data_IF_207379486482
#
_entry.id   IF_207379486482
#
_cell.length_a   1.000
_cell.length_b   1.000
_cell.length_c   1.000
_cell.angle_alpha   90.00
_cell.angle_beta   90.00
_cell.angle_gamma   90.00
#
_symmetry.space_group_name_H-M   'P 1'
#
loop_
_entity.id
_entity.type
_entity.pdbx_description
1 polymer ?
#
# COMPACT_ATOMS: atom_id res chain seq x y z
N UNK A 1 1.53 -21.06 -10.84
CA UNK A 1 0.15 -20.55 -10.20
C UNK A 1 0.57 -18.96 -10.00
N UNK A 2 1.37 -19.20 -8.37
CA UNK A 2 0.83 -17.80 -7.97
C UNK A 2 1.17 -16.46 -8.87
N UNK A 3 2.13 -16.91 -10.12
CA UNK A 3 2.47 -15.32 -10.72
C UNK A 3 1.05 -15.04 -11.68
N UNK A 4 0.18 -16.20 -12.14
CA UNK A 4 -0.88 -15.80 -12.83
C UNK A 4 -1.98 -14.86 -12.26
N UNK A 5 -1.98 -15.17 -10.61
CA UNK A 5 -3.01 -14.75 -9.92
C UNK A 5 -2.50 -13.25 -9.40
N UNK A 6 -1.13 -13.11 -9.59
CA UNK A 6 -0.58 -11.84 -8.97
C UNK A 6 -1.06 -11.25 -10.83
N UNK A 7 -0.62 -11.20 -11.93
CA UNK A 7 -0.74 -10.86 -12.57
C UNK A 7 -2.59 -10.48 -13.00
N UNK A 8 -3.55 -11.32 -12.65
CA UNK A 8 -4.90 -11.03 -12.67
C UNK A 8 -5.56 -9.87 -11.84
N UNK A 9 -4.83 -9.99 -10.16
CA UNK A 9 -5.02 -9.30 -9.51
C UNK A 9 -4.09 -7.70 -9.77
N UNK A 10 -3.58 -7.47 -10.17
CA UNK A 10 -2.42 -6.64 -10.53
C UNK A 10 -3.26 -5.81 -11.39
N UNK A 11 -4.11 -6.24 -12.29
CA UNK A 11 -4.98 -5.32 -13.16
C UNK A 11 -6.01 -4.28 -12.53
N UNK A 12 -6.74 -4.94 -11.23
CA UNK A 12 -7.83 -4.67 -10.11
C UNK A 12 -6.62 -3.23 -9.37
N UNK A 13 -5.73 -3.75 -8.76
CA UNK A 13 -4.99 -2.89 -8.07
C UNK A 13 -4.81 -1.71 -8.85
N UNK A 14 -4.11 -1.93 -9.97
CA UNK A 14 -3.54 -0.58 -10.81
C UNK A 14 -4.76 0.84 -11.34
N UNK A 15 -6.17 0.13 -11.24
CA UNK A 15 -7.60 1.09 -11.00
C UNK A 15 -7.71 1.08 -9.99
N UNK A 16 -7.77 0.49 -8.59
CA UNK A 16 -8.04 0.99 -7.47
C UNK A 16 -7.29 1.94 -6.78
N UNK A 17 -6.00 1.75 -7.18
CA UNK A 17 -4.61 2.68 -6.65
C UNK A 17 -4.53 4.17 -7.37
N UNK A 18 -4.54 5.20 -6.14
CA UNK A 18 -4.27 6.36 -6.71
C UNK A 18 -3.20 6.60 -7.01
N UNK A 19 -2.79 7.79 -7.91
CA UNK A 19 -1.53 7.90 -8.03
C UNK A 19 -0.50 8.39 -7.02
N UNK A 20 -0.76 9.15 -5.97
CA UNK A 20 0.10 9.19 -5.44
C UNK A 20 0.63 7.60 -4.28
N UNK A 21 0.27 6.20 -4.36
CA UNK A 21 0.49 5.74 -3.65
C UNK A 21 1.32 4.58 -5.31
N UNK A 22 2.79 4.74 -4.69
CA UNK A 22 4.19 4.55 -5.61
C UNK A 22 4.45 2.90 -5.21
N UNK A 23 4.08 2.35 -4.08
CA UNK A 23 5.08 0.97 -3.86
C UNK A 23 4.34 0.26 -4.65
N UNK A 24 5.40 -0.74 -4.86
CA UNK A 24 4.94 -2.01 -5.66
C UNK A 24 4.39 -2.19 -7.14
N UNK A 25 4.63 -0.71 -7.84
CA UNK A 25 3.91 -0.49 -8.86
C UNK A 25 4.85 -0.80 -10.23
N UNK A 26 4.45 -0.84 -10.85
CA UNK A 26 5.60 -1.05 -12.34
C UNK A 26 6.08 0.50 -12.76
N UNK A 27 7.05 0.57 -12.88
CA UNK A 27 7.91 2.13 -13.30
C UNK A 27 7.54 3.16 -11.88
N UNK A 28 7.04 2.99 -11.16
CA UNK A 28 7.42 4.01 -10.00
C UNK A 28 8.17 3.22 -8.97
N UNK A 29 9.33 4.23 -8.40
CA UNK A 29 10.19 4.10 -7.52
C UNK A 29 10.10 4.94 -5.99
N UNK A 30 11.03 4.48 -5.18
CA UNK A 30 11.28 5.56 -4.30
C UNK A 30 12.05 6.80 -4.79
N UNK A 31 12.95 6.45 -5.60
CA UNK A 31 13.45 7.73 -6.28
C UNK A 31 12.55 8.99 -6.68
N UNK A 32 11.09 8.18 -7.15
CA UNK A 32 10.34 9.33 -8.02
C UNK A 32 9.20 10.10 -6.82
N UNK A 33 9.49 9.07 -5.91
CA UNK A 33 8.24 10.07 -4.22
C UNK A 33 9.54 11.20 -3.86
N UNK A 34 11.17 10.98 -4.10
CA UNK A 34 12.01 11.82 -3.50
C UNK A 34 11.98 13.03 -4.13
N UNK A 35 12.27 12.74 -5.69
CA UNK A 35 11.74 13.90 -6.92
C UNK A 35 10.75 14.52 -6.49
N UNK A 36 9.09 13.84 -6.00
CA UNK A 36 8.46 14.20 -5.84
C UNK A 36 7.98 15.14 -4.79
N UNK A 37 8.47 15.16 -3.59
CA UNK A 37 9.68 15.65 -1.80
C UNK A 37 9.83 16.97 -2.48
N UNK A 38 11.24 16.14 -2.84
CA UNK A 38 11.72 17.78 -3.27
C UNK A 38 11.30 19.00 -4.47
N UNK A 39 10.44 18.62 -5.20
CA UNK A 39 9.75 19.43 -6.18
C UNK A 39 8.82 20.23 -5.24
N UNK A 40 8.05 19.29 -4.26
CA UNK A 40 7.38 20.40 -3.57
C UNK A 40 7.92 21.50 -2.14
N UNK A 41 8.90 20.98 -1.92
CA UNK A 41 9.89 21.75 -1.11
C UNK A 41 10.31 22.99 -1.72
N UNK A 42 11.10 22.83 -3.00
CA UNK A 42 11.21 24.24 -4.35
C UNK A 42 10.25 24.98 -4.30
N UNK A 43 8.94 24.57 -4.64
CA UNK A 43 7.68 25.13 -4.73
C UNK A 43 7.49 25.94 -3.50
N UNK A 44 6.84 24.85 -2.41
CA UNK A 44 6.61 25.80 -1.39
C UNK A 44 7.88 27.17 -0.89
N UNK A 45 9.16 26.82 -1.07
CA UNK A 45 9.78 27.81 -1.07
C UNK A 45 9.97 29.26 -2.07
N UNK A 46 9.77 28.93 -3.36
CA UNK A 46 9.46 29.28 -4.12
C UNK A 46 7.75 30.58 -4.09
N UNK A 47 7.07 30.16 -3.64
CA UNK A 47 6.04 30.69 -3.04
C UNK A 47 5.99 31.25 -1.28
N UNK A 48 6.84 30.94 -0.93
CA UNK A 48 7.07 31.28 0.55
C UNK A 48 6.24 30.55 1.37
N UNK A 49 5.59 29.59 0.76
CA UNK A 49 4.37 29.19 1.86
C UNK A 49 5.05 27.76 2.65
N UNK A 50 4.69 27.85 4.08
CA UNK A 50 5.70 26.87 5.21
C UNK A 50 4.52 25.97 5.05
N UNK A 51 5.49 24.58 4.85
CA UNK A 51 5.18 23.35 5.24
C UNK A 51 5.29 21.90 6.18
N UNK A 52 4.25 21.62 6.56
CA UNK A 52 4.99 20.53 7.36
C UNK A 52 4.40 19.10 7.02
N UNK A 53 5.76 18.44 7.44
CA UNK A 53 5.59 17.10 6.67
C UNK A 53 5.69 16.16 8.33
N UNK A 54 4.63 15.11 7.96
CA UNK A 54 4.34 14.14 9.09
C UNK A 54 4.61 12.75 8.52
N UNK A 55 5.69 12.02 9.27
CA UNK A 55 6.34 10.59 8.54
C UNK A 55 5.50 9.77 9.53
N UNK A 56 4.73 8.40 8.39
CA UNK A 56 4.50 7.67 8.81
C UNK A 56 4.68 6.12 8.89
N UNK A 57 5.60 5.51 9.72
CA UNK A 57 6.12 3.96 9.06
C UNK A 57 5.50 2.90 10.34
N UNK A 58 4.67 2.24 9.56
CA UNK A 58 4.30 0.75 10.26
C UNK A 58 4.89 0.06 10.81
N UNK A 59 4.96 0.06 11.71
CA UNK A 59 5.81 -1.17 12.17
C UNK A 59 4.72 -2.81 12.31
N UNK A 60 5.84 -3.43 11.24
CA UNK A 60 5.19 -4.59 10.68
C UNK A 60 4.41 -4.61 9.70
N UNK A 61 4.04 -3.27 8.78
CA UNK A 61 2.97 -3.40 8.35
C UNK A 61 2.00 -5.00 7.51
N UNK A 62 3.05 -5.23 6.74
CA UNK A 62 2.48 -6.58 6.64
C UNK A 62 1.35 -7.94 7.57
N UNK A 63 2.21 -7.81 8.86
CA UNK A 63 1.91 -8.26 9.63
C UNK A 63 0.72 -7.98 10.43
N UNK A 64 -0.08 -6.58 10.29
CA UNK A 64 -1.12 -5.79 10.95
C UNK A 64 -2.27 -6.24 9.98
N UNK A 65 -2.16 -6.67 8.87
CA UNK A 65 -3.17 -6.99 8.07
C UNK A 65 -4.17 -7.93 8.49
N UNK A 66 -5.87 -7.78 8.53
CA UNK A 66 -6.79 -8.58 9.50
C UNK A 66 -7.25 -9.16 8.36
N UNK A 67 -7.52 -10.18 7.89
CA UNK A 67 -7.22 -11.00 6.83
C UNK A 67 -8.90 -11.13 6.79
N UNK A 68 -9.53 -11.37 7.82
CA UNK A 68 -11.08 -11.37 7.68
C UNK A 68 -11.61 -10.14 7.31
N UNK A 69 -11.02 -9.19 7.66
CA UNK A 69 -11.23 -7.54 7.16
C UNK A 69 -10.61 -7.23 5.28
N UNK A 70 -9.99 -7.94 4.92
CA UNK A 70 -8.89 -8.23 3.86
C UNK A 70 -10.19 -8.43 2.74
N UNK A 71 -10.88 -9.82 3.21
CA UNK A 71 -11.33 -10.31 2.09
C UNK A 71 -12.88 -9.67 1.96
N UNK A 72 -13.33 -8.81 3.11
CA UNK A 72 -14.58 -8.22 3.22
C UNK A 72 -13.93 -6.27 2.07
N UNK A 73 -12.88 -5.86 1.97
CA UNK A 73 -12.31 -4.94 1.19
C UNK A 73 -12.38 -5.30 0.29
N UNK A 74 -11.64 -6.83 -0.39
CA UNK A 74 -11.80 -6.94 -1.95
C UNK A 74 -12.62 -7.14 -2.80
N UNK A 75 -14.04 -7.58 -1.73
CA UNK A 75 -15.35 -7.71 -2.18
C UNK A 75 -15.96 -6.10 -2.06
N UNK A 76 -15.61 -5.40 -1.36
CA UNK A 76 -16.41 -3.95 -1.53
C UNK A 76 -15.74 -3.05 -2.83
N UNK A 77 -13.83 -3.30 -2.96
CA UNK A 77 -13.20 -3.02 -3.95
C UNK A 77 -13.78 -3.61 -5.25
N UNK A 78 -14.84 -4.52 -5.21
CA UNK A 78 -15.80 -5.17 -6.90
C UNK A 78 -14.79 -6.51 -7.35
N UNK A 79 -13.39 -6.88 -6.71
CA UNK A 79 -12.50 -7.85 -6.85
C UNK A 79 -13.80 -9.43 -7.40
N UNK A 80 -13.87 -9.78 -8.47
CA UNK A 80 -14.37 -11.23 -8.68
C UNK A 80 -14.48 -12.46 -7.28
N UNK A 81 -15.44 -12.49 -7.43
CA UNK A 81 -15.57 -13.27 -5.68
C UNK A 81 -14.62 -14.84 -6.12
N UNK A 82 -14.43 -15.35 -7.36
CA UNK A 82 -13.78 -16.38 -7.77
C UNK A 82 -12.53 -16.11 -7.42
N UNK A 83 -11.49 -14.96 -7.70
CA UNK A 83 -10.25 -14.60 -7.59
C UNK A 83 -10.22 -14.40 -5.85
N UNK A 84 -11.44 -14.20 -4.85
CA UNK A 84 -11.02 -13.79 -3.57
C UNK A 84 -11.42 -15.16 -3.11
N UNK A 85 -12.03 -15.94 -3.75
CA UNK A 85 -11.93 -17.11 -2.57
C UNK A 85 -10.61 -18.10 -2.79
N UNK A 86 -10.06 -18.03 -3.97
CA UNK A 86 -9.03 -18.64 -4.69
C UNK A 86 -7.66 -18.28 -3.67
N UNK A 87 -7.84 -16.36 -3.64
CA UNK A 87 -6.84 -16.26 -2.68
C UNK A 87 -6.96 -16.21 -1.31
N UNK A 88 -8.00 -16.48 -0.68
CA UNK A 88 -8.64 -16.97 0.38
C UNK A 88 -8.28 -18.31 0.88
N UNK A 89 -8.09 -18.94 0.10
CA UNK A 89 -7.98 -20.22 -0.08
C UNK A 89 -6.35 -20.65 0.06
N UNK A 90 -5.73 -19.80 -0.85
CA UNK A 90 -4.73 -19.67 -0.70
C UNK A 90 -3.76 -20.13 0.59
N UNK A 91 -4.33 -18.49 1.78
CA UNK A 91 -3.70 -18.51 2.33
C UNK A 91 -4.37 -18.63 3.68
N UNK A 92 -5.34 -19.88 3.84
CA UNK A 92 -5.25 -20.73 4.49
C UNK A 92 -4.51 -21.95 4.67
N UNK A 93 -4.07 -22.44 6.13
CA UNK A 93 -3.37 -23.13 6.16
C UNK A 93 -2.17 -23.32 5.38
N UNK A 94 -1.88 -22.25 5.29
CA UNK A 94 0.25 -22.29 4.81
C UNK A 94 0.73 -22.76 5.91
N UNK A 95 1.60 -23.98 5.74
CA UNK A 95 2.89 -24.43 6.59
C UNK A 95 3.61 -24.36 5.53
N UNK A 96 5.22 -24.38 6.55
CA UNK A 96 6.13 -24.23 6.03
C UNK A 96 7.60 -25.09 6.64
N UNK A 97 8.40 -25.60 6.24
CA UNK A 97 9.81 -25.78 6.91
C UNK A 97 10.66 -25.40 6.41
N UNK A 98 11.89 -25.56 7.42
CA UNK A 98 13.02 -24.74 6.46
C UNK A 98 14.25 -25.70 6.60
N UNK A 99 14.40 -25.67 5.44
CA UNK A 99 16.34 -27.15 5.57
C UNK A 99 17.05 -26.25 5.84
N UNK A 100 17.68 -26.46 6.69
CA UNK A 100 19.28 -26.27 7.39
C UNK A 100 20.34 -27.20 6.83
N UNK A 101 21.48 -26.89 6.75
CA UNK A 101 22.60 -27.85 6.98
C UNK A 101 22.49 -29.50 8.20
N UNK A 102 21.63 -28.90 9.09
CA UNK A 102 21.29 -30.54 9.96
C UNK A 102 20.01 -30.85 9.94
N UNK A 103 19.49 -30.89 9.10
CA UNK A 103 18.06 -31.47 8.85
C UNK A 103 16.79 -30.30 7.92
N UNK A 104 15.82 -31.12 8.56
CA UNK A 104 14.30 -29.91 8.28
C UNK A 104 13.89 -29.49 9.68
N UNK A 105 13.57 -28.17 9.62
CA UNK A 105 12.85 -27.72 10.99
C UNK A 105 11.22 -28.51 11.29
N UNK A 106 10.52 -28.53 12.35
CA UNK A 106 9.06 -29.46 12.09
C UNK A 106 8.19 -28.09 11.25
N UNK A 107 7.07 -28.22 11.11
CA UNK A 107 6.53 -27.95 10.27
C UNK A 107 5.92 -26.73 10.67
N UNK A 108 5.43 -25.61 10.73
CA UNK A 108 5.02 -24.03 11.51
C UNK A 108 4.15 -23.59 10.21
N UNK A 109 2.87 -22.72 11.22
CA UNK A 109 2.26 -22.03 10.03
C UNK A 109 2.65 -20.42 9.53
N UNK A 110 2.98 -20.21 8.17
CA UNK A 110 3.18 -19.29 7.95
C UNK A 110 1.70 -18.30 7.69
N UNK A 111 1.22 -17.34 8.37
CA UNK A 111 0.57 -16.39 8.53
C UNK A 111 0.21 -15.49 7.19
N UNK A 112 1.57 -15.20 6.80
CA UNK A 112 1.71 -14.35 6.26
C UNK A 112 3.31 -14.42 5.50
N UNK A 113 3.23 -13.78 3.88
CA UNK A 113 3.77 -13.52 2.93
C UNK A 113 4.03 -14.40 1.63
N UNK A 114 3.65 -14.13 0.71
CA UNK A 114 3.38 -14.38 -0.79
C UNK A 114 4.17 -13.49 -1.52
N UNK A 115 4.06 -14.07 -2.51
CA UNK A 115 4.37 -12.48 -3.73
C UNK A 115 2.95 -11.90 -3.80
N UNK A 116 1.85 -12.14 -3.51
CA UNK A 116 0.71 -11.37 -3.42
C UNK A 116 0.42 -10.51 -2.61
N UNK A 117 1.08 -10.43 -1.50
CA UNK A 117 1.24 -9.59 -0.51
C UNK A 117 1.25 -7.98 -0.22
N UNK A 118 2.42 -7.42 -1.23
CA UNK A 118 2.32 -6.24 -1.65
C UNK A 118 1.07 -5.46 -2.29
N UNK A 119 0.44 -6.72 -2.99
CA UNK A 119 -0.51 -6.02 -4.18
C UNK A 119 -2.06 -6.27 -3.09
N UNK A 120 -2.02 -7.20 -2.13
CA UNK A 120 -3.16 -7.23 -0.75
C UNK A 120 -2.88 -6.04 -0.46
N UNK A 121 -1.47 -5.89 0.12
CA UNK A 121 -1.41 -4.41 1.39
C UNK A 121 -2.08 -3.41 1.00
N UNK A 122 -1.40 -3.16 -0.25
CA UNK A 122 -1.99 -1.79 -1.06
C UNK A 122 -3.16 -1.41 -0.92
N UNK A 123 -4.16 -2.61 -1.64
CA UNK A 123 -5.49 -2.44 -1.65
C UNK A 123 -5.91 -2.40 -0.25
N UNK A 124 -5.73 -3.14 0.51
CA UNK A 124 -5.83 -2.76 1.76
C UNK A 124 -5.38 -1.10 2.78
N UNK A 125 -4.26 -1.13 2.78
CA UNK A 125 -3.78 0.30 2.87
C UNK A 125 -4.75 1.59 2.24
N UNK A 126 -5.00 1.42 0.64
CA UNK A 126 -5.49 1.90 0.38
C UNK A 126 -7.49 2.57 0.92
N UNK A 127 -7.63 0.85 0.73
CA UNK A 127 -9.38 1.07 1.79
C UNK A 127 -9.47 1.77 2.95
N UNK A 128 -8.62 1.87 3.63
CA UNK A 128 -8.19 2.49 5.15
C UNK A 128 -8.16 3.85 4.90
N UNK A 129 -6.78 4.21 4.34
CA UNK A 129 -6.72 5.51 4.10
C UNK A 129 -8.49 6.45 3.38
N UNK A 130 -9.13 5.72 2.55
CA UNK A 130 -10.15 6.44 2.08
C UNK A 130 -11.03 6.54 2.82
N UNK A 131 -11.56 5.56 4.12
CA UNK A 131 -12.04 5.63 5.01
C UNK A 131 -11.66 6.27 5.90
N UNK A 132 -10.39 7.09 5.96
CA UNK A 132 -9.88 8.27 7.17
C UNK A 132 -10.25 9.87 6.58
N UNK A 133 -11.53 10.09 5.24
CA UNK A 133 -11.71 11.29 4.92
C UNK A 133 -10.26 12.19 4.24
N UNK A 134 -9.05 11.69 4.57
CA UNK A 134 -7.79 12.23 4.40
C UNK A 134 -8.06 12.84 2.82
N UNK A 135 -8.60 12.27 2.20
CA UNK A 135 -8.33 12.85 0.45
C UNK A 135 -9.79 14.15 0.22
N UNK A 136 -10.62 13.78 1.25
CA UNK A 136 -12.06 15.12 1.10
C UNK A 136 -11.10 15.76 2.31
N UNK A 137 -10.07 16.07 3.15
CA UNK A 137 -9.76 17.26 3.70
C UNK A 137 -9.26 18.35 3.09
N UNK A 138 -9.69 19.44 2.96
CA UNK A 138 -9.17 21.01 2.61
C UNK A 138 -7.58 21.06 2.77
N UNK A 139 -7.08 20.09 4.28
CA UNK A 139 -5.93 20.04 4.76
C UNK A 139 -4.76 19.11 3.48
N UNK A 140 -3.61 20.21 3.45
CA UNK A 140 -2.45 19.71 1.94
C UNK A 140 -2.10 21.29 1.68
N UNK A 141 -1.35 20.79 0.41
CA UNK A 141 -0.23 21.61 -0.09
C UNK A 141 -1.01 22.12 -1.54
N UNK A 142 -1.57 23.73 -1.64
CA UNK A 142 -1.86 23.63 -2.90
C UNK A 142 -1.01 24.77 -4.08
N UNK A 143 -0.43 23.09 -4.96
CA UNK A 143 0.51 23.75 -6.05
C UNK A 143 -0.25 23.69 -7.28
N UNK A 144 -0.02 24.99 -8.27
CA UNK A 144 -0.26 24.39 -9.73
C UNK A 144 -2.35 24.15 -9.55
N UNK A 145 -3.49 24.73 -8.60
CA UNK A 145 -4.15 24.22 -8.70
C UNK A 145 -4.68 23.17 -8.02
N UNK A 146 -3.84 21.91 -7.83
CA UNK A 146 -4.10 20.79 -7.27
C UNK A 146 -3.75 20.55 -5.77
N UNK A 147 -4.20 20.45 -4.75
CA UNK A 147 -3.83 19.81 -3.84
C UNK A 147 -3.62 18.78 -3.67
N UNK A 148 -2.29 18.74 -3.02
CA UNK A 148 -1.39 17.39 -2.32
C UNK A 148 -1.06 17.71 -0.81
N UNK A 149 -2.03 16.58 -0.53
CA UNK A 149 -2.00 15.91 1.06
C UNK A 149 -0.78 15.08 1.64
N UNK A 150 -0.59 14.03 0.41
CA UNK A 150 -0.02 12.52 0.80
C UNK A 150 0.71 12.01 -0.33
N UNK A 151 1.99 11.65 0.23
CA UNK A 151 2.55 10.78 -0.64
C UNK A 151 2.73 9.16 -0.02
N UNK A 152 2.74 7.93 -0.54
CA UNK A 152 2.76 6.95 -0.50
C UNK A 152 3.66 5.78 -1.19
N UNK A 153 4.33 5.15 -0.56
CA UNK A 153 5.48 4.11 -0.68
C UNK A 153 5.45 3.24 -0.11
N UNK A 154 4.33 2.09 -0.75
CA UNK A 154 4.25 1.08 0.24
C UNK A 154 3.51 1.57 1.56
N UNK A 155 4.08 0.82 2.65
CA UNK A 155 3.96 0.73 4.11
C UNK A 155 3.98 2.96 4.50
N UNK A 156 5.70 3.03 3.84
CA UNK A 156 5.55 4.26 4.14
C UNK A 156 4.65 5.43 3.43
N UNK A 157 3.98 6.55 4.09
CA UNK A 157 3.12 6.96 4.10
C UNK A 157 3.68 9.21 4.44
N UNK A 158 3.52 9.74 4.10
CA UNK A 158 4.05 11.21 3.95
C UNK A 158 3.04 11.76 3.78
N UNK A 159 2.40 12.63 4.77
CA UNK A 159 0.99 13.91 5.38
C UNK A 159 1.80 15.13 4.77
N UNK A 160 1.10 15.90 4.34
CA UNK A 160 1.33 16.99 3.94
C UNK A 160 0.40 18.14 4.65
N UNK A 161 0.80 19.23 5.26
CA UNK A 161 -0.09 20.36 5.29
C UNK A 161 0.32 22.15 5.15
N UNK A 162 0.11 22.77 5.21
CA UNK A 162 0.44 24.43 5.25
C UNK A 162 0.22 25.04 6.50
N UNK A 163 -0.45 24.31 7.60
CA UNK A 163 -0.58 24.77 9.16
C UNK A 163 -0.55 23.77 10.00
N UNK A 164 0.24 23.30 11.46
CA UNK A 164 0.29 22.22 11.86
C UNK A 164 -1.22 22.23 12.17
#
# INVERSE_FOLDING_TARGET
MLKILQTRLQQYVNNELPDVQAGFRKGRGTRDQIVNICWIMEKAREFQQNIYFCFIDYAKAFNCVDHNKLWKILKEMRIPDHLTCLLRNLYAGQEATVRTGHGTTDWFQIGKGCILSPCLFNLYAEYIMGTTGLEEAQAGIKIAGGNINNLRYADDTTLMAESE
#
